data_IF_980358212795
#
_entry.id   IF_980358212795
#
_cell.length_a   1.000
_cell.length_b   1.000
_cell.length_c   1.000
_cell.angle_alpha   90.00
_cell.angle_beta   90.00
_cell.angle_gamma   90.00
#
_symmetry.space_group_name_H-M   'P 1'
#
loop_
_entity.id
_entity.type
_entity.pdbx_description
1 polymer ?
#
# COMPACT_ATOMS: atom_id res chain seq x y z
N UNK A 1 -4.61 3.33 33.73
CA UNK A 1 -3.40 3.44 33.92
C UNK A 1 -3.15 3.10 32.24
N UNK A 2 -2.00 3.01 31.55
CA UNK A 2 -1.47 2.83 30.35
C UNK A 2 -0.61 1.63 30.18
N UNK A 3 -1.44 0.68 29.64
CA UNK A 3 -1.05 -1.13 29.55
C UNK A 3 0.02 -1.15 28.68
N UNK A 4 0.00 -0.31 27.54
CA UNK A 4 0.89 -0.86 26.62
C UNK A 4 0.71 0.52 25.08
N UNK A 5 1.66 0.62 25.09
CA UNK A 5 1.74 1.87 23.76
C UNK A 5 2.35 1.11 22.74
N UNK A 6 1.89 1.09 21.53
CA UNK A 6 2.22 0.27 20.44
C UNK A 6 2.58 1.25 19.25
N UNK A 7 3.30 1.20 18.82
CA UNK A 7 3.99 1.97 17.62
C UNK A 7 3.26 1.97 15.92
N UNK A 8 2.62 2.53 15.66
CA UNK A 8 1.96 2.70 14.06
C UNK A 8 2.53 2.30 13.36
N UNK A 9 3.27 2.04 12.31
CA UNK A 9 4.43 1.25 12.09
C UNK A 9 4.30 2.61 10.59
N UNK A 10 2.82 2.84 10.08
CA UNK A 10 2.75 3.63 8.50
C UNK A 10 2.53 4.97 9.24
N UNK A 11 3.52 6.17 8.72
CA UNK A 11 3.94 7.54 9.62
C UNK A 11 4.39 7.56 10.73
N UNK A 12 3.70 8.33 11.64
CA UNK A 12 3.66 9.02 13.03
C UNK A 12 3.09 8.74 13.90
N UNK A 13 2.72 7.24 14.58
CA UNK A 13 0.86 7.94 14.89
C UNK A 13 1.88 6.46 16.06
N UNK A 14 1.27 6.57 17.39
CA UNK A 14 1.32 5.47 18.41
C UNK A 14 -0.21 5.55 19.07
N UNK A 15 -0.51 3.72 19.17
CA UNK A 15 -1.16 3.34 19.74
C UNK A 15 -1.20 3.48 21.45
N UNK A 16 -2.22 3.83 21.54
CA UNK A 16 -2.62 3.34 23.34
C UNK A 16 -3.44 2.68 23.95
N UNK A 17 -3.75 1.97 24.77
CA UNK A 17 -4.20 1.10 25.48
C UNK A 17 -4.54 1.52 26.86
N UNK A 18 -5.51 1.82 27.07
CA UNK A 18 -6.24 2.72 28.50
C UNK A 18 -6.70 1.19 29.62
N UNK A 19 -6.65 1.00 30.04
CA UNK A 19 -7.63 0.40 31.03
C UNK A 19 -8.19 1.83 32.61
N UNK A 20 -9.34 1.84 32.92
CA UNK A 20 -10.04 2.40 33.87
C UNK A 20 -9.27 2.39 35.48
N UNK A 21 -9.11 3.01 36.20
CA UNK A 21 -9.07 3.28 37.35
C UNK A 21 -11.02 2.92 37.98
N UNK A 22 -10.81 2.03 39.09
CA UNK A 22 -12.38 1.57 39.08
C UNK A 22 -13.27 2.37 39.55
N UNK A 23 -12.34 3.88 40.59
CA UNK A 23 -12.99 4.64 41.10
C UNK A 23 -13.32 6.04 39.59
N UNK A 24 -12.92 6.10 38.53
CA UNK A 24 -12.65 6.66 37.83
C UNK A 24 -14.25 7.26 36.96
N UNK A 25 -14.45 8.15 36.76
CA UNK A 25 -15.76 9.02 35.83
C UNK A 25 -15.10 9.21 35.02
N UNK A 26 -13.97 10.69 34.77
CA UNK A 26 -13.65 10.72 33.48
C UNK A 26 -11.85 10.57 33.73
N UNK A 27 -11.16 10.93 32.15
CA UNK A 27 -9.76 10.87 32.21
C UNK A 27 -8.98 11.54 30.97
N UNK A 28 -8.20 12.21 31.25
CA UNK A 28 -7.66 13.00 30.25
C UNK A 28 -6.13 12.49 30.19
N UNK A 29 -5.53 12.13 28.74
CA UNK A 29 -3.96 11.57 28.28
C UNK A 29 -3.35 12.90 27.51
N UNK A 30 -2.16 13.39 28.47
CA UNK A 30 -1.30 14.29 27.78
C UNK A 30 -0.14 13.55 27.65
N UNK A 31 0.56 14.22 26.50
CA UNK A 31 2.27 13.83 26.08
C UNK A 31 2.63 15.11 26.02
N UNK A 32 3.81 14.53 26.07
CA UNK A 32 5.57 15.69 25.64
C UNK A 32 6.29 15.14 25.39
N UNK A 33 7.37 15.87 25.05
CA UNK A 33 8.88 15.24 24.78
C UNK A 33 9.51 15.19 25.97
N UNK A 34 9.59 15.38 26.94
CA UNK A 34 10.30 14.98 28.08
C UNK A 34 9.41 14.89 29.43
N UNK A 35 9.31 13.92 30.53
CA UNK A 35 9.07 13.33 31.63
C UNK A 35 8.49 14.54 32.78
N UNK A 36 8.52 15.76 32.33
CA UNK A 36 7.98 17.08 33.46
C UNK A 36 6.57 17.22 33.42
N UNK A 37 5.77 16.56 33.43
CA UNK A 37 4.01 16.44 33.22
C UNK A 37 4.02 17.54 35.18
N UNK A 38 3.73 18.60 35.18
CA UNK A 38 2.94 19.61 36.06
C UNK A 38 1.56 19.03 36.72
N UNK A 39 0.59 18.84 35.80
CA UNK A 39 -0.60 18.48 36.11
C UNK A 39 -1.61 18.08 35.16
N UNK A 40 -2.88 17.55 35.23
CA UNK A 40 -4.25 17.04 34.29
C UNK A 40 -4.26 18.43 33.41
N UNK A 41 -3.82 19.26 33.72
CA UNK A 41 -3.63 20.54 33.01
C UNK A 41 -2.72 21.19 32.53
N UNK A 42 -2.10 20.52 32.72
CA UNK A 42 -0.41 20.97 31.74
C UNK A 42 -0.60 21.70 30.62
N UNK A 43 -0.23 23.24 30.53
CA UNK A 43 -0.26 23.69 29.31
C UNK A 43 0.98 23.45 28.65
N UNK A 44 2.02 22.92 28.86
CA UNK A 44 2.98 22.82 27.56
C UNK A 44 3.02 21.24 27.35
N UNK A 45 2.12 20.15 27.57
CA UNK A 45 1.43 19.30 27.51
C UNK A 45 0.53 19.33 26.11
N UNK A 46 0.87 18.49 25.46
CA UNK A 46 -0.40 18.26 24.39
C UNK A 46 -0.92 17.35 25.39
N UNK A 47 -2.97 17.57 24.81
CA UNK A 47 -3.72 16.63 24.85
C UNK A 47 -4.17 15.66 23.68
N UNK A 48 -3.96 14.73 23.99
CA UNK A 48 -3.72 13.39 23.62
C UNK A 48 -5.54 13.01 23.37
N UNK A 49 -5.90 12.87 24.42
CA UNK A 49 -7.26 12.18 24.72
C UNK A 49 -8.28 12.95 25.80
N UNK A 50 -9.55 12.96 25.75
CA UNK A 50 -10.27 13.63 26.94
C UNK A 50 -11.68 12.55 26.94
N UNK A 51 -11.80 12.03 27.64
CA UNK A 51 -13.32 10.88 27.79
C UNK A 51 -14.19 12.45 28.31
N UNK A 52 -15.88 12.21 27.67
CA UNK A 52 -16.94 12.66 27.63
C UNK A 52 -18.00 12.11 28.58
N UNK A 53 -17.33 10.31 28.69
CA UNK A 53 -18.51 9.25 29.16
C UNK A 53 -17.63 8.65 30.49
N UNK A 54 -18.40 7.80 31.09
CA UNK A 54 -17.59 6.83 32.29
C UNK A 54 -16.58 6.22 31.26
N UNK A 55 -15.81 5.53 32.53
CA UNK A 55 -14.86 4.97 31.56
C UNK A 55 -14.44 3.72 31.75
N UNK A 56 -14.37 3.06 30.39
CA UNK A 56 -14.20 2.05 30.50
C UNK A 56 -13.21 1.34 29.19
N UNK A 57 -12.38 0.61 29.07
CA UNK A 57 -11.24 0.12 28.57
C UNK A 57 -11.52 0.48 27.40
N UNK A 58 -9.93 1.04 26.38
CA UNK A 58 -10.35 2.35 25.10
C UNK A 58 -8.66 2.11 24.67
N UNK A 59 -9.00 2.11 23.58
CA UNK A 59 -7.49 2.31 23.20
C UNK A 59 -7.93 3.38 21.93
N UNK A 60 -6.35 4.25 22.06
CA UNK A 60 -6.26 5.34 21.04
C UNK A 60 -5.23 5.95 20.08
N UNK A 61 -5.80 6.37 19.91
CA UNK A 61 -4.54 6.52 18.43
C UNK A 61 -3.90 7.76 18.61
N UNK A 62 -3.28 8.19 18.96
CA UNK A 62 -2.32 9.65 18.83
C UNK A 62 -1.74 10.09 17.68
N UNK A 63 -2.04 10.73 16.43
CA UNK A 63 -1.50 10.63 15.55
C UNK A 63 -1.27 12.43 15.39
N UNK A 64 -1.15 13.24 16.29
CA UNK A 64 -0.80 14.53 16.75
C UNK A 64 0.47 15.20 16.86
N UNK A 65 1.03 15.80 15.78
CA UNK A 65 2.20 16.30 15.74
C UNK A 65 3.47 15.34 15.98
N UNK A 66 2.97 13.79 15.93
CA UNK A 66 4.78 13.36 16.25
C UNK A 66 5.47 13.31 15.45
N UNK A 67 6.91 12.76 15.75
CA UNK A 67 7.48 12.95 14.75
C UNK A 67 9.07 11.54 15.16
N UNK A 68 8.95 10.68 14.14
CA UNK A 68 9.82 9.63 14.13
C UNK A 68 10.88 10.14 14.60
N UNK A 69 11.76 8.84 15.59
CA UNK A 69 12.48 8.80 16.18
C UNK A 69 13.12 9.87 17.26
N UNK A 70 11.63 10.56 17.50
CA UNK A 70 11.26 11.53 18.94
C UNK A 70 10.96 10.75 20.17
N UNK A 71 11.42 9.98 21.27
CA UNK A 71 11.17 10.03 22.13
C UNK A 71 9.66 10.82 23.24
N UNK A 72 8.23 10.06 22.79
CA UNK A 72 7.57 10.61 23.88
C UNK A 72 6.83 10.49 24.91
N UNK A 73 6.54 10.98 26.04
CA UNK A 73 6.11 10.30 27.69
C UNK A 73 4.56 10.80 27.52
N UNK A 74 3.99 9.89 28.01
CA UNK A 74 2.66 9.86 28.07
C UNK A 74 1.94 9.58 29.20
N UNK A 75 0.91 10.41 30.19
CA UNK A 75 0.70 10.30 31.48
C UNK A 75 -1.00 10.51 31.25
N UNK A 76 -1.79 9.31 32.06
CA UNK A 76 -3.02 9.43 32.18
C UNK A 76 -3.28 10.48 33.40
N UNK A 77 -4.16 10.88 33.85
CA UNK A 77 -4.99 11.38 35.05
C UNK A 77 -6.37 11.06 34.61
N UNK A 78 -6.65 10.37 35.78
CA UNK A 78 -8.28 9.87 36.65
C UNK A 78 -8.23 10.72 37.48
N UNK A 79 -10.07 11.20 36.96
CA UNK A 79 -11.11 11.71 37.69
C UNK A 79 -11.87 10.90 38.93
N UNK A 80 -11.83 11.30 39.91
CA UNK A 80 -12.88 10.61 40.55
C UNK A 80 -14.22 11.32 40.56
N UNK A 81 -14.35 12.73 40.13
CA UNK A 81 -15.10 13.82 40.41
C UNK A 81 -14.71 14.60 41.25
N UNK A 82 -13.92 14.27 42.35
CA UNK A 82 -13.30 15.26 43.26
C UNK A 82 -11.74 16.07 42.92
N UNK A 83 -10.91 15.10 42.43
CA UNK A 83 -9.97 14.75 42.53
C UNK A 83 -8.98 14.66 40.91
N UNK A 84 -8.06 14.83 40.45
CA UNK A 84 -7.36 13.92 39.50
C UNK A 84 -6.24 13.28 40.21
N UNK A 85 -6.47 11.97 39.67
CA UNK A 85 -5.40 10.93 40.21
C UNK A 85 -4.35 10.57 38.78
N UNK A 86 -2.78 11.17 38.94
CA UNK A 86 -1.70 10.90 37.77
C UNK A 86 -1.32 9.49 38.13
N UNK A 87 -1.19 8.72 36.84
CA UNK A 87 -0.13 7.78 37.03
C UNK A 87 0.83 7.98 36.67
N UNK A 88 1.92 6.31 36.63
CA UNK A 88 2.98 6.89 36.20
C UNK A 88 3.15 7.23 34.73
N UNK A 89 4.41 7.77 34.15
CA UNK A 89 4.08 7.71 32.85
C UNK A 89 5.14 6.68 31.97
N UNK A 90 4.53 6.36 30.93
CA UNK A 90 4.90 5.40 30.03
C UNK A 90 5.84 7.02 28.60
N UNK A 91 6.49 5.91 28.09
CA UNK A 91 7.11 6.33 26.98
C UNK A 91 7.02 5.09 25.77
N UNK A 92 7.36 5.99 24.52
CA UNK A 92 7.34 5.49 23.29
C UNK A 92 7.91 6.16 22.52
N UNK A 93 8.76 5.46 21.31
CA UNK A 93 9.24 6.41 20.25
C UNK A 93 8.45 6.20 18.66
N UNK A 94 7.80 6.95 18.06
CA UNK A 94 7.31 6.43 16.70
C UNK A 94 8.36 6.72 15.54
N UNK A 95 8.03 5.41 14.83
CA UNK A 95 9.13 4.87 13.54
C UNK A 95 8.16 4.70 12.64
N UNK A 96 8.34 4.94 11.59
CA UNK A 96 7.72 4.15 9.88
C UNK A 96 8.76 3.49 9.73
N UNK A 97 8.51 1.90 9.78
CA UNK A 97 8.81 0.78 9.56
C UNK A 97 8.17 -0.19 8.20
N UNK A 98 7.32 -0.02 7.60
CA UNK A 98 6.60 -0.35 6.54
C UNK A 98 7.43 -0.17 5.45
N UNK A 99 7.00 -1.20 4.92
CA UNK A 99 7.83 -1.98 3.62
C UNK A 99 6.53 -2.24 2.29
N UNK A 100 6.57 -1.31 1.23
CA UNK A 100 5.81 -1.50 0.10
C UNK A 100 6.59 -2.85 -0.36
N UNK A 101 6.14 -3.77 -0.51
CA UNK A 101 6.44 -5.09 -1.20
C UNK A 101 5.83 -4.88 -3.16
N UNK A 102 7.16 -5.10 -3.84
CA UNK A 102 6.94 -4.80 -4.94
C UNK A 102 6.30 -5.14 -5.55
N UNK A 103 4.69 -5.79 -5.33
CA UNK A 103 4.12 -5.93 -6.35
C UNK A 103 3.19 -5.26 -7.86
N UNK A 104 3.88 -4.21 -8.01
CA UNK A 104 3.11 -3.54 -9.08
C UNK A 104 2.78 -4.36 -10.58
N UNK A 105 1.44 -4.30 -11.03
CA UNK A 105 1.16 -5.31 -11.73
C UNK A 105 1.86 -4.49 -13.17
N UNK A 106 1.32 -3.40 -12.84
CA UNK A 106 1.54 -2.86 -14.43
C UNK A 106 2.87 -2.43 -14.78
N UNK A 107 3.97 -1.85 -13.81
CA UNK A 107 5.35 -2.19 -13.86
C UNK A 107 6.10 -3.47 -14.66
N UNK A 108 5.54 -4.35 -14.18
CA UNK A 108 5.76 -6.11 -14.21
C UNK A 108 5.44 -6.22 -15.92
N UNK A 109 3.87 -5.98 -16.02
CA UNK A 109 3.45 -6.65 -17.47
C UNK A 109 4.10 -5.49 -18.44
N UNK A 110 4.39 -3.80 -18.18
CA UNK A 110 4.91 -3.26 -18.98
C UNK A 110 6.40 -4.06 -19.24
N UNK A 111 7.26 -4.45 -18.48
CA UNK A 111 8.85 -4.75 -18.19
C UNK A 111 8.98 -6.36 -19.53
N UNK A 112 7.92 -6.92 -19.18
CA UNK A 112 7.68 -8.22 -19.59
C UNK A 112 6.98 -7.84 -21.63
N UNK A 113 6.25 -6.72 -21.79
CA UNK A 113 6.39 -6.23 -23.32
C UNK A 113 7.20 -5.93 -23.48
N UNK A 114 8.13 -4.85 -22.66
CA UNK A 114 9.02 -3.96 -23.62
C UNK A 114 10.26 -5.08 -24.14
N UNK A 115 10.43 -6.08 -22.99
CA UNK A 115 11.41 -7.47 -23.36
C UNK A 115 10.94 -8.40 -24.33
N UNK A 116 9.88 -8.58 -24.69
CA UNK A 116 9.18 -9.41 -26.12
C UNK A 116 9.45 -8.17 -27.08
N UNK A 117 8.92 -6.98 -26.89
CA UNK A 117 8.82 -6.13 -28.33
C UNK A 117 9.94 -5.96 -28.77
N UNK A 118 11.26 -5.89 -28.19
CA UNK A 118 12.35 -5.90 -28.86
C UNK A 118 12.98 -7.33 -29.22
N UNK A 119 12.60 -8.76 -28.54
CA UNK A 119 12.70 -10.07 -28.86
C UNK A 119 11.84 -10.10 -30.58
N UNK A 120 10.13 -9.42 -31.02
CA UNK A 120 9.81 -9.33 -32.05
C UNK A 120 10.27 -8.94 -33.32
N UNK A 121 11.35 -7.69 -33.13
CA UNK A 121 11.67 -7.41 -33.43
C UNK A 121 13.02 -7.14 -34.41
N UNK A 122 13.75 -8.43 -32.91
CA UNK A 122 15.09 -9.14 -33.39
C UNK A 122 14.69 -10.37 -34.34
N UNK A 123 13.41 -10.88 -34.24
CA UNK A 123 12.73 -11.92 -34.86
C UNK A 123 12.37 -11.78 -36.15
N UNK A 124 11.90 -10.05 -36.65
CA UNK A 124 11.79 -9.34 -37.81
C UNK A 124 10.67 -9.66 -38.19
N UNK A 125 9.27 -10.19 -36.71
CA UNK A 125 8.07 -9.93 -36.85
C UNK A 125 7.37 -8.36 -36.91
N UNK A 126 8.22 -7.56 -36.31
CA UNK A 126 8.26 -5.92 -36.46
C UNK A 126 8.89 -5.41 -37.31
N UNK A 127 8.87 -4.06 -37.82
CA UNK A 127 9.43 -3.55 -38.44
C UNK A 127 9.37 -1.68 -38.35
N UNK A 128 9.60 -1.93 -37.09
CA UNK A 128 9.41 0.45 -36.94
C UNK A 128 10.30 0.58 -37.48
N UNK A 129 9.80 1.81 -37.93
CA UNK A 129 11.01 2.47 -39.02
C UNK A 129 12.19 3.33 -37.66
N UNK A 130 11.41 3.55 -36.56
CA UNK A 130 12.71 4.00 -35.18
C UNK A 130 13.95 3.01 -35.27
N UNK A 131 13.28 1.28 -35.24
CA UNK A 131 14.59 0.13 -35.11
C UNK A 131 13.65 -0.24 -33.81
N UNK A 132 12.77 0.32 -32.70
CA UNK A 132 12.63 0.14 -31.78
C UNK A 132 11.10 0.24 -31.57
N UNK A 133 9.87 -0.25 -30.58
CA UNK A 133 9.02 0.50 -29.96
C UNK A 133 8.93 0.38 -28.80
N UNK A 134 8.38 1.42 -28.39
CA UNK A 134 8.67 2.18 -26.82
C UNK A 134 7.18 1.67 -26.60
N UNK A 135 7.54 1.32 -24.73
CA UNK A 135 6.22 0.69 -24.16
C UNK A 135 6.33 2.10 -22.91
N UNK A 136 5.42 2.79 -22.77
CA UNK A 136 5.15 3.99 -21.96
C UNK A 136 4.10 3.56 -20.76
N UNK A 137 3.92 4.81 -19.53
CA UNK A 137 2.86 4.80 -18.81
C UNK A 137 1.75 5.69 -19.37
N UNK A 138 1.80 5.83 -20.05
CA UNK A 138 1.35 7.40 -20.39
C UNK A 138 0.38 7.59 -22.22
N UNK A 139 -0.61 7.83 -22.48
CA UNK A 139 -0.52 8.60 -24.02
C UNK A 139 0.41 8.72 -24.90
N UNK A 140 0.67 8.59 -25.72
CA UNK A 140 1.85 8.85 -26.50
C UNK A 140 1.85 10.78 -27.65
N UNK A 141 2.26 11.28 -27.09
CA UNK A 141 2.39 12.85 -27.72
C UNK A 141 2.30 12.65 -28.78
N UNK A 142 1.38 12.95 -29.96
CA UNK A 142 1.69 12.82 -31.20
C UNK A 142 2.97 12.84 -32.26
N UNK A 143 3.35 14.62 -31.85
CA UNK A 143 3.93 15.12 -32.45
C UNK A 143 5.72 14.66 -32.13
N UNK A 144 5.91 13.99 -30.88
CA UNK A 144 7.04 13.81 -30.21
C UNK A 144 7.25 12.00 -30.41
N UNK A 145 6.32 10.98 -30.23
CA UNK A 145 6.66 9.87 -30.48
C UNK A 145 6.49 9.47 -31.73
N UNK A 146 7.77 8.19 -31.42
CA UNK A 146 8.32 6.97 -32.21
C UNK A 146 6.90 6.12 -33.10
N UNK A 147 6.45 6.36 -33.55
CA UNK A 147 4.94 5.60 -33.91
C UNK A 147 5.94 4.01 -34.68
N UNK A 148 5.78 3.01 -34.80
CA UNK A 148 4.49 2.48 -33.66
C UNK A 148 5.05 2.47 -32.21
N UNK A 149 3.98 2.85 -31.19
CA UNK A 149 4.35 2.62 -29.87
C UNK A 149 3.32 1.81 -28.96
N UNK A 150 3.75 1.59 -27.75
CA UNK A 150 2.81 0.42 -26.73
C UNK A 150 2.23 1.69 -25.49
N UNK A 151 1.18 1.82 -25.00
CA UNK A 151 1.08 2.31 -23.81
C UNK A 151 0.59 1.11 -22.46
N UNK A 152 0.31 1.57 -21.86
CA UNK A 152 -0.27 0.86 -20.52
C UNK A 152 -0.80 1.71 -19.17
N UNK A 153 -1.68 1.38 -18.96
CA UNK A 153 -2.39 2.44 -18.30
C UNK A 153 -3.30 1.49 -17.15
N UNK A 154 -3.44 1.59 -15.80
CA UNK A 154 -4.56 1.20 -14.36
C UNK A 154 -6.11 1.80 -14.95
N UNK A 155 -6.91 0.75 -15.26
CA UNK A 155 -8.61 1.12 -15.19
C UNK A 155 -8.88 0.97 -13.87
N UNK A 156 -8.56 0.05 -13.30
CA UNK A 156 -8.95 -0.70 -12.34
C UNK A 156 -7.63 -1.25 -11.18
N UNK A 157 -7.48 -0.82 -10.20
CA UNK A 157 -6.73 -1.77 -9.04
C UNK A 157 -7.75 -1.16 -7.74
N UNK A 158 -8.44 -2.48 -7.38
CA UNK A 158 -9.58 -2.39 -6.21
C UNK A 158 -9.45 -3.64 -5.64
N UNK A 159 -9.59 -3.81 -4.33
CA UNK A 159 -10.00 -4.99 -2.99
C UNK A 159 -11.08 -5.91 -4.43
N UNK A 160 -10.33 -7.63 -3.96
CA UNK A 160 -11.42 -8.49 -4.75
C UNK A 160 -12.07 -8.60 -3.38
N UNK A 161 -12.93 -9.35 -3.53
CA UNK A 161 -14.15 -10.05 -2.41
C UNK A 161 -13.33 -10.03 -1.53
N UNK A 162 -13.53 -10.05 -0.14
CA UNK A 162 -12.99 -10.48 1.50
C UNK A 162 -13.72 -11.39 1.65
N UNK A 163 -13.11 -12.32 2.36
CA UNK A 163 -13.68 -13.21 3.58
C UNK A 163 -13.14 -13.07 4.79
N UNK A 164 -13.83 -13.53 5.71
CA UNK A 164 -13.16 -13.37 7.05
C UNK A 164 -12.14 -14.54 7.61
N UNK A 165 -11.53 -13.90 8.08
CA UNK A 165 -9.99 -14.73 8.27
C UNK A 165 -9.34 -14.91 7.07
N UNK A 166 -9.30 -14.25 6.53
CA UNK A 166 -8.09 -14.19 4.65
C UNK A 166 -6.90 -13.76 5.76
N UNK A 167 -5.52 -14.37 5.32
CA UNK A 167 -4.34 -14.12 5.60
C UNK A 167 -3.69 -14.33 4.35
N UNK A 168 -2.85 -13.41 3.80
CA UNK A 168 -2.14 -13.44 2.52
C UNK A 168 -0.47 -13.95 2.54
N UNK A 169 -0.08 -13.38 4.28
CA UNK A 169 1.21 -14.36 4.49
C UNK A 169 1.00 -13.88 6.24
N UNK A 170 1.82 -15.33 6.70
CA UNK A 170 1.96 -15.41 8.13
C UNK A 170 2.64 -14.37 8.76
N UNK A 171 2.16 -14.21 9.94
CA UNK A 171 2.98 -12.84 10.36
C UNK A 171 4.30 -13.43 11.01
N UNK A 172 5.73 -13.15 10.91
CA UNK A 172 6.97 -13.62 10.74
C UNK A 172 7.28 -13.18 12.32
N UNK A 173 8.25 -13.70 13.00
CA UNK A 173 9.21 -13.52 13.98
C UNK A 173 10.81 -13.32 13.15
N UNK A 174 10.84 -12.32 13.37
CA UNK A 174 12.86 -11.94 12.71
C UNK A 174 13.23 -12.90 12.93
N UNK A 175 14.35 -13.14 12.91
CA UNK A 175 15.12 -14.00 13.22
C UNK A 175 16.51 -13.60 14.28
N UNK A 176 16.12 -11.81 13.72
CA UNK A 176 17.68 -11.70 14.06
C UNK A 176 17.16 -10.41 15.09
N UNK A 177 16.06 -10.34 15.35
CA UNK A 177 15.31 -8.73 15.85
C UNK A 177 14.23 -9.48 16.86
N UNK A 178 14.42 -9.20 18.09
CA UNK A 178 12.46 -9.56 18.93
C UNK A 178 11.54 -8.87 18.59
N UNK A 179 11.37 -8.70 16.93
CA UNK A 179 10.27 -8.01 16.30
C UNK A 179 9.46 -8.76 15.58
N UNK A 180 8.19 -8.48 15.82
CA UNK A 180 6.69 -8.75 14.81
C UNK A 180 6.86 -8.10 13.38
N UNK A 181 7.01 -9.34 12.55
CA UNK A 181 6.31 -8.50 10.69
C UNK A 181 5.19 -8.81 10.86
N UNK A 182 4.36 -7.69 11.00
CA UNK A 182 3.09 -7.88 10.33
C UNK A 182 2.51 -7.53 9.23
N UNK A 183 2.09 -8.41 8.41
CA UNK A 183 1.93 -8.09 7.30
C UNK A 183 0.00 -8.17 6.94
N UNK A 184 -0.17 -6.77 6.10
CA UNK A 184 -1.69 -6.10 6.06
C UNK A 184 -1.77 -5.97 4.43
N UNK A 185 -2.85 -6.82 3.64
CA UNK A 185 -3.39 -6.54 2.52
C UNK A 185 -4.38 -7.29 2.08
N UNK A 186 -4.72 -7.54 0.66
CA UNK A 186 -5.91 -8.03 -0.07
C UNK A 186 -5.42 -8.69 -1.04
N UNK A 187 -6.26 -9.44 -1.94
CA UNK A 187 -6.07 -9.66 -3.08
C UNK A 187 -6.86 -8.14 -4.04
N UNK A 188 -6.07 -8.25 -5.25
CA UNK A 188 -6.53 -6.99 -5.77
C UNK A 188 -6.63 -7.73 -7.05
N UNK A 189 -8.16 -7.10 -7.64
CA UNK A 189 -7.87 -7.45 -8.83
C UNK A 189 -7.60 -5.90 -9.50
N UNK A 190 -7.21 -6.40 -10.58
CA UNK A 190 -6.27 -5.34 -11.96
C UNK A 190 -7.05 -5.82 -12.96
N UNK A 191 -7.11 -4.32 -13.54
CA UNK A 191 -7.53 -4.37 -15.33
C UNK A 191 -6.65 -2.96 -15.36
N UNK A 192 -5.94 -3.15 -16.57
CA UNK A 192 -4.96 -2.89 -17.33
C UNK A 192 -5.22 -2.84 -18.33
N UNK A 193 -5.23 -1.59 -19.02
CA UNK A 193 -5.57 -1.34 -20.58
C UNK A 193 -4.19 -1.16 -21.36
N UNK A 194 -3.71 -1.88 -22.02
CA UNK A 194 -2.81 -2.17 -23.04
C UNK A 194 -2.80 -1.62 -24.84
N UNK A 195 -2.73 -0.31 -25.32
CA UNK A 195 -2.73 0.28 -26.32
C UNK A 195 -1.71 0.45 -26.93
N UNK A 196 -1.56 -0.66 -28.54
CA UNK A 196 -0.72 -0.44 -28.91
C UNK A 196 -1.18 0.73 -30.36
N UNK A 197 -0.43 1.47 -30.51
CA UNK A 197 -0.35 2.62 -31.41
C UNK A 197 0.31 2.78 -32.81
N UNK A 198 -0.52 2.96 -33.81
CA UNK A 198 0.03 2.60 -35.30
C UNK A 198 -0.43 3.54 -36.44
N UNK A 199 0.36 4.15 -37.08
CA UNK A 199 -0.01 4.99 -38.15
C UNK A 199 -0.40 4.25 -39.58
N UNK A 200 -0.13 2.89 -39.62
CA UNK A 200 -0.89 1.62 -40.59
C UNK A 200 -1.49 0.87 -40.15
N UNK A 201 -2.31 0.26 -40.60
CA UNK A 201 -3.65 -0.92 -40.34
C UNK A 201 -2.73 -1.97 -40.42
N UNK A 202 -1.60 -2.72 -41.37
CA UNK A 202 -1.35 -3.37 -41.77
C UNK A 202 -0.06 -3.90 -40.28
N UNK A 203 0.58 -2.43 -39.83
CA UNK A 203 1.28 -2.93 -38.69
C UNK A 203 0.81 -3.18 -37.40
N UNK A 204 -0.59 -2.43 -37.43
CA UNK A 204 -1.54 -2.58 -35.98
C UNK A 204 -1.61 -3.99 -35.93
N UNK A 205 -2.17 -4.92 -37.07
CA UNK A 205 -2.08 -6.43 -37.21
C UNK A 205 -1.07 -7.08 -36.70
N UNK A 206 0.37 -6.72 -36.81
CA UNK A 206 1.39 -7.29 -36.91
C UNK A 206 1.78 -7.11 -34.75
N UNK A 207 1.10 -5.57 -34.72
CA UNK A 207 1.58 -5.41 -33.55
C UNK A 207 0.83 -5.80 -32.42
N UNK A 208 -0.96 -6.18 -32.71
CA UNK A 208 -2.05 -7.22 -32.30
C UNK A 208 -1.22 -8.39 -32.02
N UNK A 209 -0.35 -8.99 -32.91
CA UNK A 209 -0.38 -10.46 -33.11
C UNK A 209 1.30 -10.27 -32.00
N UNK A 210 1.54 -9.52 -32.04
CA UNK A 210 2.60 -9.55 -31.04
C UNK A 210 2.86 -9.69 -29.55
N UNK A 211 1.63 -8.49 -29.47
CA UNK A 211 0.98 -8.50 -27.84
C UNK A 211 0.29 -9.61 -27.35
N UNK A 212 -0.12 -10.36 -28.31
CA UNK A 212 -0.95 -11.47 -28.36
C UNK A 212 -0.49 -12.56 -27.36
N UNK A 213 0.86 -13.27 -28.21
CA UNK A 213 1.65 -13.86 -28.80
C UNK A 213 3.07 -13.41 -27.03
N UNK A 214 2.83 -12.16 -26.95
CA UNK A 214 4.28 -11.60 -25.73
C UNK A 214 3.05 -12.29 -24.58
N UNK A 215 1.80 -11.45 -24.77
CA UNK A 215 1.01 -12.11 -22.83
C UNK A 215 0.87 -13.05 -22.92
N UNK A 216 0.47 -14.41 -23.78
CA UNK A 216 0.68 -15.74 -23.97
C UNK A 216 2.04 -16.68 -23.10
N UNK A 217 3.10 -16.08 -23.72
CA UNK A 217 4.17 -17.00 -22.93
C UNK A 217 4.87 -16.82 -21.98
N UNK A 218 4.19 -15.06 -21.48
CA UNK A 218 4.59 -14.74 -20.52
C UNK A 218 3.38 -15.57 -19.01
N UNK A 219 2.08 -16.25 -19.85
CA UNK A 219 1.22 -16.48 -18.94
C UNK A 219 2.36 -17.47 -16.95
N UNK A 220 3.26 -18.51 -17.69
CA UNK A 220 4.19 -18.86 -16.47
C UNK A 220 4.76 -17.90 -15.54
N UNK A 221 5.05 -17.12 -16.21
CA UNK A 221 6.16 -15.71 -15.22
C UNK A 221 5.48 -14.60 -14.68
N UNK A 222 4.14 -14.86 -15.02
CA UNK A 222 2.76 -13.83 -14.66
C UNK A 222 2.35 -15.16 -13.18
N UNK A 223 1.77 -16.12 -13.70
CA UNK A 223 2.40 -17.11 -12.42
C UNK A 223 2.76 -17.03 -11.16
N UNK A 224 3.99 -16.98 -11.97
CA UNK A 224 5.13 -16.99 -10.56
C UNK A 224 5.53 -15.73 -10.09
N UNK A 225 4.88 -14.95 -10.40
CA UNK A 225 4.99 -13.25 -9.55
C UNK A 225 3.94 -13.33 -9.18
N UNK A 226 2.97 -14.68 -8.91
CA UNK A 226 1.58 -14.52 -7.84
C UNK A 226 0.66 -13.78 -8.93
N UNK A 227 0.41 -13.46 -10.44
CA UNK A 227 -1.02 -12.95 -10.80
C UNK A 227 -1.69 -14.99 -11.08
N UNK A 228 -2.73 -14.65 -10.56
CA UNK A 228 -4.05 -15.46 -10.74
C UNK A 228 -5.14 -15.19 -11.41
N UNK A 229 -5.89 -15.78 -12.37
CA UNK A 229 -6.61 -15.58 -13.31
C UNK A 229 -6.62 -14.46 -14.58
N UNK A 230 -5.19 -14.59 -14.72
CA UNK A 230 -4.94 -13.76 -15.82
C UNK A 230 -5.49 -13.80 -17.26
N UNK A 231 -6.61 -13.33 -17.74
CA UNK A 231 -7.27 -13.06 -19.15
C UNK A 231 -6.94 -11.79 -19.95
N UNK A 232 -7.28 -11.73 -20.59
CA UNK A 232 -7.16 -10.70 -21.92
C UNK A 232 -7.85 -10.72 -22.96
N UNK A 233 -8.66 -9.84 -23.21
CA UNK A 233 -9.15 -9.40 -24.61
C UNK A 233 -8.91 -8.30 -25.37
N UNK A 234 -8.96 -8.43 -27.09
CA UNK A 234 -8.40 -7.70 -27.80
C UNK A 234 -9.31 -6.92 -28.79
N UNK A 235 -9.58 -5.73 -28.89
CA UNK A 235 -10.37 -5.39 -30.05
C UNK A 235 -9.35 -4.14 -30.82
N UNK A 236 -9.70 -3.61 -31.92
CA UNK A 236 -9.02 -3.03 -33.02
C UNK A 236 -10.26 -1.30 -33.13
N UNK A 237 -9.06 -0.56 -32.89
CA UNK A 237 -10.10 0.68 -32.91
C UNK A 237 -9.41 1.99 -33.58
N UNK A 238 -10.03 2.12 -34.22
CA UNK A 238 -9.26 3.68 -35.72
C UNK A 238 -9.96 5.43 -35.20
N UNK A 239 -9.28 6.24 -34.49
CA UNK A 239 -9.35 7.59 -34.81
C UNK A 239 -9.02 8.32 -35.61
N UNK A 240 -9.87 8.68 -36.05
CA UNK A 240 -9.89 9.32 -37.85
C UNK A 240 -9.71 10.65 -37.08
N UNK A 241 -9.62 11.33 -36.59
CA UNK A 241 -10.55 12.89 -36.11
C UNK A 241 -9.40 13.84 -35.13
N UNK A 242 -8.67 13.02 -34.07
CA UNK A 242 -8.22 13.62 -32.51
C UNK A 242 -6.68 14.06 -33.25
N UNK A 243 -6.32 13.39 -34.21
CA UNK A 243 -5.04 13.25 -34.65
C UNK A 243 -4.11 13.88 -35.58
N UNK A 244 -3.79 14.89 -36.06
CA UNK A 244 -3.08 15.44 -37.62
C UNK A 244 -3.64 13.81 -38.84
N UNK A 245 -2.96 12.64 -38.44
CA UNK A 245 -3.58 11.86 -38.93
C UNK A 245 -3.96 10.84 -38.41
N UNK A 246 -5.05 9.92 -39.34
CA UNK A 246 -5.36 8.52 -38.77
C UNK A 246 -4.65 7.82 -37.86
N UNK A 247 -5.11 7.22 -36.81
CA UNK A 247 -4.09 6.57 -35.65
C UNK A 247 -5.16 5.37 -35.94
N UNK A 248 -4.50 4.36 -35.88
CA UNK A 248 -4.96 2.79 -35.83
C UNK A 248 -4.28 2.69 -34.25
N UNK A 249 -5.43 1.95 -34.07
CA UNK A 249 -5.40 1.80 -32.60
C UNK A 249 -5.93 -0.13 -32.04
N UNK A 250 -5.02 -0.79 -31.47
CA UNK A 250 -5.14 -2.20 -31.05
C UNK A 250 -5.01 -2.04 -29.18
N UNK A 251 -6.54 -2.32 -28.85
CA UNK A 251 -6.79 -2.06 -27.25
C UNK A 251 -7.17 -3.70 -26.76
N UNK A 252 -5.94 -3.73 -25.95
CA UNK A 252 -6.28 -5.23 -25.40
C UNK A 252 -6.29 -4.62 -23.51
N UNK A 253 -7.45 -5.14 -23.20
CA UNK A 253 -8.19 -5.35 -21.57
C UNK A 253 -6.99 -6.37 -20.69
N UNK A 254 -6.82 -6.26 -20.08
CA UNK A 254 -5.85 -6.90 -19.46
C UNK A 254 -6.02 -6.99 -17.94
N UNK A 255 -7.05 -8.44 -17.27
CA UNK A 255 -7.04 -8.27 -15.91
C UNK A 255 -6.33 -9.44 -15.08
N UNK A 256 -6.38 -8.93 -13.88
CA UNK A 256 -5.60 -10.94 -13.36
C UNK A 256 -6.24 -9.82 -11.71
N UNK A 257 -6.13 -11.35 -11.03
CA UNK A 257 -6.25 -11.01 -9.50
C UNK A 257 -4.18 -11.06 -8.28
N UNK A 258 -4.07 -10.03 -8.12
CA UNK A 258 -2.61 -10.00 -7.83
C UNK A 258 -2.57 -9.84 -6.10
N UNK A 259 -1.65 -10.05 -5.17
CA UNK A 259 -1.69 -9.93 -3.90
C UNK A 259 -0.81 -8.63 -3.63
N UNK A 260 -1.98 -7.39 -2.91
CA UNK A 260 -1.37 -5.82 -2.94
C UNK A 260 -1.76 -6.01 -1.20
N UNK A 261 -0.20 -6.09 -0.71
CA UNK A 261 0.32 -6.24 0.86
C UNK A 261 1.06 -4.99 0.90
N UNK A 262 1.08 -4.56 2.46
CA UNK A 262 2.31 -4.17 3.26
C UNK A 262 3.02 -4.60 4.06
N UNK A 263 4.16 -5.17 4.15
CA UNK A 263 4.31 -5.80 5.53
C UNK A 263 5.37 -4.61 6.17
N UNK A 264 5.77 -4.77 7.50
CA UNK A 264 5.86 -4.03 8.70
C UNK A 264 6.48 -4.29 9.77
N UNK A 265 7.84 -3.56 10.35
CA UNK A 265 8.02 -3.95 11.55
C UNK A 265 7.12 -3.52 12.93
N UNK A 266 6.68 -4.27 14.00
CA UNK A 266 5.59 -4.20 14.54
C UNK A 266 5.89 -4.55 16.28
N UNK A 267 7.09 -3.52 16.87
CA UNK A 267 7.48 -3.53 18.48
C UNK A 267 8.27 -4.70 18.91
N UNK A 268 8.33 -5.12 20.18
CA UNK A 268 8.89 -5.98 20.35
C UNK A 268 8.12 -6.91 21.20
N UNK A 269 8.39 -8.75 20.65
CA UNK A 269 7.73 -9.73 21.09
C UNK A 269 7.18 -9.90 22.78
N UNK A 270 5.92 -9.85 22.97
CA UNK A 270 5.44 -10.26 24.10
C UNK A 270 5.68 -12.04 24.70
N UNK A 271 6.72 -11.94 25.41
CA UNK A 271 7.17 -12.90 25.75
C UNK A 271 6.61 -13.26 27.22
N UNK A 272 5.98 -12.64 28.05
CA UNK A 272 5.45 -13.22 29.02
C UNK A 272 4.36 -12.46 29.66
N UNK A 273 3.41 -13.30 29.46
CA UNK A 273 1.76 -12.95 29.82
C UNK A 273 1.68 -13.88 30.84
N UNK A 274 1.81 -12.48 32.14
CA UNK A 274 1.02 -12.65 33.32
C UNK A 274 -0.40 -13.33 33.50
N UNK A 275 -0.85 -14.02 33.76
CA UNK A 275 -2.10 -14.35 34.14
C UNK A 275 -2.17 -13.80 35.60
N UNK A 276 -2.76 -12.62 35.27
CA UNK A 276 -3.21 -12.10 37.30
C UNK A 276 -4.95 -12.69 37.34
N UNK A 277 -4.86 -13.77 37.84
CA UNK A 277 -6.46 -14.57 38.13
C UNK A 277 -6.77 -13.66 39.43
N UNK A 278 -7.82 -12.59 39.56
CA UNK A 278 -8.54 -12.07 40.16
C UNK A 278 -9.18 -13.28 40.50
#
# INVERSE_FOLDING_TARGET
MIRLIQTIPAGNALRLFLTPLEIATRWRVLRRTDDSFSDFDDKDAVLVYESTQAVSESVHVDSKKLVNGIRYYYRVYYSDGFRWIATESVSAIPESTYRADDNDVLSFVRERLQLGLVQAIIDKQLFPNSGKIAVLNAPPQFENAAFPVVTIHIDKDAPAERFLGESLYEDQIELTGDTWIETEGWLAQWSLSIIGWSMNPDERIALRNAIKRILLINLPVFDAWGMDQVSFDFSDSEDLNSYPAPIYQVITNFTCIAPAYVSASTGSRVSDVQLIVR
#
